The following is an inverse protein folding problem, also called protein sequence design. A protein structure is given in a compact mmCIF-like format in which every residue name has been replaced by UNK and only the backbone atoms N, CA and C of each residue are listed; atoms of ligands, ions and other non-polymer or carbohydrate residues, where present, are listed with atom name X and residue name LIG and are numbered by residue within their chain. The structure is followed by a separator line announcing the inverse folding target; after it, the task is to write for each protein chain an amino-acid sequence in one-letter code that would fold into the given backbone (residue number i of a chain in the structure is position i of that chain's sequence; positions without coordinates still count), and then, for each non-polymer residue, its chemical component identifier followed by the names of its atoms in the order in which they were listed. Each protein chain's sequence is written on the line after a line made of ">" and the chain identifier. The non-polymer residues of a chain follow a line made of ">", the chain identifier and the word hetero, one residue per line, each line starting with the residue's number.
data_IF_293725551150
#
_entry.id   IF_293725551150
#
_cell.length_a   1.000
_cell.length_b   1.000
_cell.length_c   1.000
_cell.angle_alpha   90.00
_cell.angle_beta   90.00
_cell.angle_gamma   90.00
#
_symmetry.space_group_name_H-M   'P 1'
#
loop_
_entity.id
_entity.type
_entity.pdbx_description
1 polymer ?
#
# COMPACT_ATOMS: atom_id res chain seq x y z
N UNK A 1 -15.83 24.30 -29.36
CA UNK A 1 -16.61 24.11 -27.87
C UNK A 1 -15.19 23.95 -27.24
N UNK A 2 -15.52 24.54 -25.72
CA UNK A 2 -14.51 24.37 -24.73
C UNK A 2 -14.30 23.01 -23.97
N UNK A 3 -13.64 22.29 -23.59
CA UNK A 3 -13.34 21.15 -23.21
C UNK A 3 -12.63 21.57 -21.77
N UNK A 4 -13.02 20.90 -20.63
CA UNK A 4 -12.65 20.84 -19.49
C UNK A 4 -11.86 19.52 -19.07
N UNK A 5 -11.40 19.51 -18.74
CA UNK A 5 -10.84 18.19 -17.56
C UNK A 5 -10.74 18.03 -15.96
N UNK A 6 -11.48 17.43 -15.37
CA UNK A 6 -11.42 17.57 -13.77
C UNK A 6 -10.60 16.69 -13.35
N UNK A 7 -9.15 16.44 -13.01
CA UNK A 7 -8.55 15.66 -12.20
C UNK A 7 -8.16 15.63 -10.88
N UNK A 8 -8.43 15.64 -9.98
CA UNK A 8 -8.64 15.59 -8.75
C UNK A 8 -8.56 14.34 -7.76
N UNK A 9 -7.69 14.46 -6.66
CA UNK A 9 -7.64 13.74 -5.93
C UNK A 9 -8.53 14.39 -4.83
N UNK A 10 -8.51 13.13 -3.86
CA UNK A 10 -9.42 12.90 -2.94
C UNK A 10 -9.01 14.21 -1.29
N UNK A 11 -10.07 14.83 -0.90
CA UNK A 11 -9.76 15.61 0.36
C UNK A 11 -9.10 14.78 1.73
N UNK A 12 -8.75 14.11 1.75
CA UNK A 12 -8.16 13.08 3.25
C UNK A 12 -9.28 13.45 4.73
N UNK A 13 -10.16 12.35 4.80
CA UNK A 13 -11.02 12.26 5.88
C UNK A 13 -12.58 13.17 5.53
N UNK A 14 -12.76 14.10 4.35
CA UNK A 14 -14.13 14.32 3.79
C UNK A 14 -14.69 14.29 2.78
N UNK A 15 -14.14 14.72 1.46
CA UNK A 15 -14.72 14.13 0.33
C UNK A 15 -13.46 13.12 -0.58
N UNK A 16 -14.40 11.97 -1.30
CA UNK A 16 -13.51 11.38 -1.70
C UNK A 16 -13.16 12.12 -3.26
N UNK A 17 -12.24 11.40 -4.54
CA UNK A 17 -11.54 12.04 -5.84
C UNK A 17 -13.28 12.23 -6.25
N UNK A 18 -14.04 11.25 -6.46
CA UNK A 18 -14.81 11.22 -7.18
C UNK A 18 -16.14 12.32 -6.79
N UNK A 19 -16.61 12.60 -5.84
CA UNK A 19 -17.44 13.64 -4.76
C UNK A 19 -16.88 14.94 -5.02
N UNK A 20 -15.24 15.17 -4.57
CA UNK A 20 -14.80 16.46 -5.28
C UNK A 20 -14.74 16.37 -6.87
N UNK A 21 -14.70 15.75 -7.63
CA UNK A 21 -14.59 15.89 -9.32
C UNK A 21 -16.28 16.01 -9.53
N UNK A 22 -17.15 15.71 -8.77
CA UNK A 22 -18.83 15.69 -9.04
C UNK A 22 -19.08 17.61 -8.82
N UNK A 23 -18.81 17.86 -7.17
CA UNK A 23 -18.82 18.94 -6.70
C UNK A 23 -18.08 20.34 -7.78
N UNK A 24 -16.78 19.99 -8.38
CA UNK A 24 -16.34 20.68 -9.17
C UNK A 24 -16.84 20.69 -10.28
N UNK A 25 -17.09 19.39 -11.09
CA UNK A 25 -18.08 19.56 -12.33
C UNK A 25 -19.34 20.66 -12.78
N UNK A 26 -19.74 20.34 -11.56
CA UNK A 26 -20.99 20.90 -10.95
C UNK A 26 -20.76 22.71 -10.92
N UNK A 27 -20.17 22.64 -10.27
CA UNK A 27 -20.09 24.43 -10.16
C UNK A 27 -19.56 24.95 -11.79
N UNK A 28 -19.00 24.43 -12.58
CA UNK A 28 -17.99 25.08 -13.67
C UNK A 28 -19.54 24.60 -14.76
N UNK A 29 -20.05 23.42 -14.72
CA UNK A 29 -21.06 23.86 -15.62
C UNK A 29 -22.63 24.60 -15.28
N UNK A 30 -22.74 25.34 -13.56
CA UNK A 30 -23.43 26.50 -13.40
C UNK A 30 -22.85 27.61 -14.03
N UNK A 31 -21.72 27.78 -14.36
CA UNK A 31 -21.29 28.87 -14.51
C UNK A 31 -21.05 29.24 -16.12
N UNK A 32 -20.52 27.75 -16.53
CA UNK A 32 -20.50 27.84 -18.37
C UNK A 32 -21.28 26.47 -18.36
N UNK A 33 -22.46 26.47 -18.95
CA UNK A 33 -23.20 25.53 -19.34
C UNK A 33 -23.03 24.84 -20.96
N UNK A 34 -22.11 25.46 -21.21
CA UNK A 34 -22.00 25.33 -22.91
C UNK A 34 -20.29 24.60 -22.80
N UNK A 35 -19.50 24.45 -21.75
CA UNK A 35 -18.59 23.56 -21.66
C UNK A 35 -19.00 22.37 -21.70
N UNK A 36 -17.74 21.36 -22.30
CA UNK A 36 -17.59 19.60 -21.96
C UNK A 36 -17.04 19.39 -20.72
N UNK A 37 -17.46 19.09 -19.62
CA UNK A 37 -16.55 18.57 -18.40
C UNK A 37 -16.31 16.83 -19.01
N UNK A 38 -14.80 16.74 -18.46
CA UNK A 38 -14.54 15.31 -18.32
C UNK A 38 -13.78 14.69 -17.25
N UNK A 39 -14.21 13.54 -16.67
CA UNK A 39 -13.52 13.39 -15.17
C UNK A 39 -12.93 12.68 -15.24
N UNK A 40 -11.19 12.92 -14.93
CA UNK A 40 -10.02 11.52 -14.76
C UNK A 40 -10.24 11.73 -13.87
N UNK A 41 -10.45 10.43 -12.84
CA UNK A 41 -9.81 10.17 -11.75
C UNK A 41 -8.61 9.95 -11.78
N UNK A 42 -7.62 10.29 -10.68
CA UNK A 42 -5.90 10.45 -10.60
C UNK A 42 -5.93 9.63 -9.07
N UNK A 43 -5.30 9.14 -8.60
CA UNK A 43 -4.34 8.70 -7.28
C UNK A 43 -3.33 9.11 -7.08
N UNK A 44 -2.68 9.28 -6.10
CA UNK A 44 -0.85 9.05 -5.71
C UNK A 44 -0.58 7.90 -5.30
N UNK A 45 -1.93 6.86 -5.52
CA UNK A 45 -1.07 5.71 -5.23
C UNK A 45 -1.16 5.35 -3.19
N UNK A 46 -1.65 6.46 -2.67
CA UNK A 46 -2.82 5.87 -1.93
C UNK A 46 -3.96 5.56 -1.91
N UNK A 47 -5.20 5.96 -1.22
CA UNK A 47 -6.66 5.37 -0.69
C UNK A 47 -7.10 5.99 -2.12
N UNK A 48 -8.31 5.46 -2.76
CA UNK A 48 -8.20 5.47 -3.59
C UNK A 48 -7.72 4.91 -5.32
N UNK A 49 -6.74 4.74 -5.55
CA UNK A 49 -6.38 3.75 -7.04
C UNK A 49 -7.01 2.62 -6.52
N UNK A 50 -7.62 1.88 -6.63
CA UNK A 50 -8.55 0.79 -7.26
C UNK A 50 -10.02 1.48 -7.22
N UNK A 51 -10.32 2.60 -6.84
CA UNK A 51 -11.99 3.38 -7.42
C UNK A 51 -11.05 4.07 -8.58
N UNK A 52 -10.05 4.66 -8.75
CA UNK A 52 -9.52 5.03 -10.46
C UNK A 52 -9.32 4.01 -11.28
N UNK A 53 -8.81 2.63 -10.87
CA UNK A 53 -8.55 1.57 -12.07
C UNK A 53 -9.61 0.69 -11.95
N UNK A 54 -10.48 0.96 -10.89
CA UNK A 54 -12.24 0.34 -11.64
C UNK A 54 -12.80 1.23 -13.06
N UNK A 55 -12.88 2.53 -12.81
CA UNK A 55 -13.20 3.30 -13.66
C UNK A 55 -12.46 3.18 -14.96
N UNK A 56 -10.91 2.89 -15.32
CA UNK A 56 -10.32 1.90 -16.32
C UNK A 56 -10.40 1.41 -16.95
N UNK A 57 -11.90 0.23 -16.57
CA UNK A 57 -12.22 -1.07 -16.81
C UNK A 57 -11.64 -2.16 -16.37
N UNK A 58 -10.86 -2.18 -14.86
CA UNK A 58 -10.41 -3.07 -14.53
C UNK A 58 -11.38 -3.58 -13.33
N UNK A 59 -11.19 -5.11 -13.29
CA UNK A 59 -12.70 -5.74 -12.70
C UNK A 59 -11.92 -6.28 -10.92
N UNK A 60 -13.16 -6.19 -10.19
CA UNK A 60 -12.81 -6.56 -8.92
C UNK A 60 -12.91 -7.93 -8.52
N UNK A 61 -12.03 -8.02 -7.71
CA UNK A 61 -11.27 -9.27 -7.26
C UNK A 61 -11.55 -9.47 -5.83
N UNK A 62 -12.22 -10.58 -4.96
CA UNK A 62 -12.65 -10.38 -3.56
C UNK A 62 -11.73 -11.39 -3.35
N UNK A 63 -10.51 -10.65 -1.91
CA UNK A 63 -10.12 -11.96 -1.42
C UNK A 63 -9.72 -11.51 0.21
N UNK A 64 -9.25 -12.59 0.68
CA UNK A 64 -9.12 -12.50 2.27
C UNK A 64 -7.67 -12.89 2.52
N UNK A 65 -6.93 -11.92 3.37
CA UNK A 65 -5.72 -11.32 4.11
C UNK A 65 -6.14 -11.55 5.25
N UNK A 66 -4.29 -11.54 5.28
CA UNK A 66 -3.95 -11.01 6.84
C UNK A 66 -3.87 -9.80 7.20
N UNK A 67 -4.65 -8.46 8.20
CA UNK A 67 -4.56 -7.42 8.63
C UNK A 67 -3.57 -7.22 9.03
N UNK A 68 -3.31 -5.39 8.93
CA UNK A 68 -1.93 -5.12 10.10
C UNK A 68 -1.48 -6.03 10.94
N UNK A 69 -2.17 -6.73 11.73
CA UNK A 69 -2.11 -7.26 13.36
C UNK A 69 -2.75 -8.85 13.31
N UNK A 70 -2.41 -9.50 12.05
CA UNK A 70 -2.44 -11.16 11.81
C UNK A 70 -3.84 -11.47 11.47
N UNK A 71 -4.98 -10.70 11.78
CA UNK A 71 -6.37 -11.02 11.59
C UNK A 71 -6.62 -10.95 9.86
N UNK A 72 -8.06 -11.92 9.99
CA UNK A 72 -8.09 -11.89 8.96
C UNK A 72 -9.03 -10.76 8.54
N UNK A 73 -8.47 -10.14 7.32
CA UNK A 73 -9.63 -8.88 6.64
C UNK A 73 -10.08 -9.71 5.14
N UNK A 74 -11.03 -9.04 4.86
CA UNK A 74 -11.34 -8.98 3.63
C UNK A 74 -11.67 -7.55 2.78
N UNK A 75 -10.75 -8.34 1.70
CA UNK A 75 -9.89 -6.80 1.01
C UNK A 75 -10.30 -7.68 -0.67
N UNK A 76 -9.29 -6.65 -1.59
CA UNK A 76 -9.79 -6.91 -3.14
C UNK A 76 -8.54 -5.92 -3.46
N UNK A 77 -8.21 -6.45 -4.72
CA UNK A 77 -7.55 -5.96 -6.10
C UNK A 77 -8.23 -6.07 -6.83
N UNK A 78 -7.92 -5.08 -8.46
CA UNK A 78 -8.68 -5.05 -9.02
C UNK A 78 -7.53 -5.83 -10.42
N UNK A 79 -8.29 -6.35 -11.20
CA UNK A 79 -7.37 -6.69 -12.39
C UNK A 79 -8.33 -6.54 -13.98
N UNK A 80 -6.88 -6.54 -15.08
CA UNK A 80 -7.24 -6.56 -16.40
C UNK A 80 -6.39 -6.92 -17.09
N UNK A 81 -6.69 -8.62 -17.67
CA UNK A 81 -5.82 -8.93 -18.24
C UNK A 81 -4.77 -9.65 -17.40
N UNK A 82 -3.28 -9.40 -17.73
CA UNK A 82 -2.49 -9.65 -16.83
C UNK A 82 -1.75 -8.63 -15.93
N UNK A 83 -2.60 -7.46 -16.31
CA UNK A 83 -2.45 -6.53 -15.19
C UNK A 83 -3.01 -6.53 -13.69
N UNK A 84 -2.59 -5.83 -12.84
CA UNK A 84 -3.23 -5.69 -11.75
C UNK A 84 -2.85 -4.48 -11.14
N UNK A 85 -3.76 -3.91 -10.21
CA UNK A 85 -3.58 -2.74 -8.82
C UNK A 85 -4.20 -3.04 -7.56
N UNK A 86 -3.08 -2.88 -6.46
CA UNK A 86 -3.29 -3.58 -5.35
C UNK A 86 -3.12 -2.33 -4.39
N UNK A 87 -3.67 -2.39 -3.56
CA UNK A 87 -3.63 -0.51 -2.65
C UNK A 87 -3.29 -0.90 -1.04
N UNK A 88 -2.40 -1.08 -0.74
CA UNK A 88 -2.05 -0.75 0.71
C UNK A 88 -2.87 -0.65 1.54
N UNK A 89 -3.55 0.46 1.63
CA UNK A 89 -4.58 0.86 2.60
C UNK A 89 -5.88 -0.12 2.71
N UNK A 90 -5.96 -0.74 1.51
CA UNK A 90 -7.11 -1.67 1.69
C UNK A 90 -6.65 -2.62 2.41
N UNK A 91 -5.51 -3.38 2.92
CA UNK A 91 -5.05 -4.61 2.96
C UNK A 91 -4.47 -4.62 4.95
N UNK A 92 -3.01 -3.24 4.56
CA UNK A 92 -2.54 -3.29 5.96
C UNK A 92 -2.43 -2.06 6.44
N UNK A 93 -3.43 -0.86 5.96
CA UNK A 93 -3.30 0.30 6.05
C UNK A 93 -3.83 0.41 7.66
N UNK A 94 -3.56 1.82 8.12
CA UNK A 94 -4.31 2.17 9.70
C UNK A 94 -5.62 2.26 9.91
N UNK A 95 -6.52 2.39 8.73
CA UNK A 95 -7.95 2.34 9.10
C UNK A 95 -7.83 0.96 9.08
N UNK A 96 -7.32 -0.25 9.02
CA UNK A 96 -7.52 -1.59 9.39
C UNK A 96 -6.95 -2.07 10.45
N UNK A 97 -6.51 -1.47 11.50
CA UNK A 97 -6.14 -1.86 13.00
C UNK A 97 -7.16 -1.93 13.48
N UNK A 98 -7.34 -3.00 14.27
CA UNK A 98 -8.60 -3.48 15.22
C UNK A 98 -8.95 -2.46 16.34
N UNK A 99 -10.09 -1.82 16.37
CA UNK A 99 -10.22 -0.90 17.18
C UNK A 99 -9.57 0.33 16.72
N UNK A 100 -8.67 0.62 15.81
CA UNK A 100 -8.17 1.86 15.72
C UNK A 100 -6.62 1.87 16.61
N UNK A 101 -6.75 0.71 17.04
CA UNK A 101 -5.57 0.98 17.79
C UNK A 101 -4.04 0.53 17.35
N UNK A 102 -3.00 1.72 17.47
CA UNK A 102 -1.85 2.15 16.70
C UNK A 102 -1.33 0.48 16.93
N UNK A 103 -0.34 0.06 16.05
CA UNK A 103 0.54 -0.61 16.50
C UNK A 103 1.88 -0.92 15.74
N UNK A 104 2.86 0.41 16.09
CA UNK A 104 4.20 0.39 15.42
C UNK A 104 5.42 -0.35 15.30
N UNK A 105 4.99 -1.51 16.42
CA UNK A 105 6.18 -2.64 16.65
C UNK A 105 5.93 -3.38 16.09
N UNK A 106 4.45 -3.78 15.48
CA UNK A 106 4.18 -5.51 15.58
C UNK A 106 2.95 -5.44 13.88
N UNK A 107 2.93 -4.05 13.69
CA UNK A 107 2.44 -3.98 12.52
C UNK A 107 3.11 -4.23 11.27
N UNK A 108 2.43 -5.40 10.54
CA UNK A 108 3.17 -6.17 9.32
C UNK A 108 2.17 -5.96 7.89
N UNK A 109 3.30 -5.70 6.88
CA UNK A 109 2.66 -5.83 5.41
C UNK A 109 2.49 -7.18 4.76
N UNK A 110 2.27 -7.80 5.65
CA UNK A 110 2.48 -9.56 5.03
C UNK A 110 1.02 -9.56 4.37
N UNK A 111 -0.34 -8.78 4.77
CA UNK A 111 -1.38 -9.61 3.93
C UNK A 111 -0.98 -8.62 2.27
N UNK A 112 -0.40 -7.73 2.28
CA UNK A 112 -0.18 -6.83 0.82
C UNK A 112 0.42 -8.44 0.60
N UNK A 113 1.79 -8.71 0.98
CA UNK A 113 2.21 -9.99 -0.01
C UNK A 113 1.56 -11.35 -0.25
N UNK A 114 -0.20 -11.38 0.58
CA UNK A 114 -0.31 -12.43 0.11
C UNK A 114 -2.06 -12.03 -0.77
N UNK A 115 -1.82 -10.97 -0.71
CA UNK A 115 -2.79 -10.61 -2.27
C UNK A 115 -2.28 -10.43 -3.54
N UNK A 116 -0.76 -9.81 -3.48
CA UNK A 116 0.09 -9.54 -4.28
C UNK A 116 0.27 -11.69 -4.98
N UNK A 117 0.73 -12.14 -4.18
CA UNK A 117 0.50 -13.65 -4.46
C UNK A 117 -0.68 -14.71 -5.10
N UNK A 118 -1.83 -13.87 -4.79
CA UNK A 118 -3.12 -14.06 -5.39
C UNK A 118 -3.11 -13.94 -6.71
N UNK A 119 -2.55 -12.60 -6.95
CA UNK A 119 -3.06 -12.07 -7.82
C UNK A 119 -1.64 -12.55 -8.75
N UNK A 120 -0.49 -13.10 -8.67
CA UNK A 120 0.55 -13.84 -9.40
C UNK A 120 -0.30 -15.03 -9.64
N UNK A 121 -0.81 -15.98 -8.94
CA UNK A 121 -2.07 -16.88 -8.90
C UNK A 121 -3.02 -17.41 -9.69
N UNK A 122 -3.53 -15.47 -9.87
CA UNK A 122 -4.60 -15.60 -11.34
C UNK A 122 -3.78 -14.86 -12.42
N UNK A 123 -1.99 -15.01 -12.46
CA UNK A 123 -1.86 -15.20 -14.24
C UNK A 123 -1.75 -13.23 -14.24
N UNK A 124 -1.59 -12.76 -13.41
CA UNK A 124 -1.05 -11.41 -13.49
C UNK A 124 0.48 -11.35 -13.43
N UNK A 125 1.11 -10.46 -14.35
CA UNK A 125 2.69 -10.30 -14.95
C UNK A 125 2.63 -9.29 -14.60
N UNK A 126 2.02 -8.13 -14.74
CA UNK A 126 2.36 -6.55 -14.24
C UNK A 126 1.20 -5.89 -13.05
N UNK A 127 1.85 -5.70 -12.03
CA UNK A 127 1.22 -5.62 -10.67
C UNK A 127 1.75 -4.08 -10.26
N UNK A 128 0.87 -2.96 -9.73
CA UNK A 128 1.16 -1.93 -9.76
C UNK A 128 0.53 -1.97 -8.20
N UNK A 129 1.08 -1.71 -7.27
CA UNK A 129 1.53 -1.31 -5.98
C UNK A 129 1.06 -0.19 -5.10
N UNK A 130 0.08 0.80 -5.04
CA UNK A 130 0.19 1.87 -4.14
C UNK A 130 0.19 1.40 -2.61
N UNK A 131 0.92 2.04 -2.13
CA UNK A 131 1.91 1.89 -0.31
C UNK A 131 1.62 2.88 0.11
N UNK A 132 0.85 3.65 -0.18
CA UNK A 132 0.50 5.00 1.21
C UNK A 132 -0.64 4.26 1.69
N UNK A 133 -0.89 5.29 3.07
CA UNK A 133 -1.86 4.67 4.43
C UNK A 133 -1.38 3.39 5.23
N UNK A 134 -0.05 3.04 4.75
CA UNK A 134 0.32 1.62 5.51
C UNK A 134 -0.07 1.85 7.25
N UNK A 135 0.11 1.25 7.70
CA UNK A 135 0.30 0.79 9.62
C UNK A 135 1.40 -0.06 9.86
N UNK A 136 2.13 -0.56 9.08
CA UNK A 136 3.45 -1.12 8.91
C UNK A 136 4.38 -0.24 9.09
N UNK A 137 5.68 -0.40 9.95
CA UNK A 137 6.91 -0.38 9.81
C UNK A 137 8.29 -1.00 9.63
N UNK A 138 7.41 -2.36 8.82
CA UNK A 138 8.47 -3.50 9.05
C UNK A 138 9.26 -3.28 7.46
N UNK A 139 9.42 -2.30 6.93
CA UNK A 139 10.20 -2.12 5.69
C UNK A 139 9.93 -3.01 4.34
N UNK A 140 8.76 -3.28 4.58
CA UNK A 140 8.20 -4.55 3.57
C UNK A 140 8.49 -6.05 3.96
N UNK A 141 9.63 -6.40 5.11
CA UNK A 141 9.74 -7.41 5.26
C UNK A 141 8.41 -8.54 5.31
N UNK A 142 7.23 -8.17 6.12
CA UNK A 142 6.17 -9.12 5.98
C UNK A 142 5.28 -9.34 4.51
N UNK A 143 5.68 -8.35 3.41
CA UNK A 143 5.30 -8.37 1.84
C UNK A 143 6.13 -9.50 1.67
N UNK A 144 7.57 -9.44 1.44
CA UNK A 144 8.64 -10.04 0.68
C UNK A 144 8.28 -11.78 1.47
N UNK A 145 8.43 -11.85 2.77
CA UNK A 145 7.99 -13.16 3.45
C UNK A 145 6.58 -13.69 3.26
N UNK A 146 5.88 -13.23 2.71
CA UNK A 146 4.25 -13.64 2.17
C UNK A 146 4.49 -14.19 0.82
N UNK A 147 5.59 -13.34 0.11
CA UNK A 147 6.05 -14.27 -1.22
C UNK A 147 6.73 -15.38 -1.18
N UNK A 148 7.53 -15.74 -0.22
CA UNK A 148 8.23 -16.84 -0.05
C UNK A 148 9.25 -16.66 0.48
N UNK A 149 9.86 -15.69 1.14
CA UNK A 149 11.47 -14.85 1.13
C UNK A 149 10.85 -15.42 2.58
N UNK A 150 12.66 -16.06 3.32
CA UNK A 150 12.81 -15.92 4.57
C UNK A 150 13.69 -15.10 5.35
N UNK A 151 12.90 -14.08 6.11
CA UNK A 151 14.19 -13.10 7.09
C UNK A 151 14.59 -14.40 8.37
N UNK A 152 15.65 -14.42 8.38
CA UNK A 152 16.42 -15.15 9.41
C UNK A 152 17.37 -14.50 10.72
N UNK A 153 17.10 -15.10 11.80
CA UNK A 153 17.99 -14.32 12.87
C UNK A 153 19.27 -14.92 12.58
N UNK A 154 20.25 -14.85 13.58
CA UNK A 154 21.83 -15.63 13.62
C UNK A 154 21.77 -16.92 13.75
N UNK A 155 20.66 -17.28 14.64
CA UNK A 155 20.59 -19.01 14.95
C UNK A 155 19.92 -19.73 13.38
N UNK A 156 19.33 -18.97 12.58
CA UNK A 156 18.80 -19.51 11.54
C UNK A 156 17.37 -19.64 11.83
N UNK A 157 16.38 -19.00 12.65
CA UNK A 157 15.35 -19.17 12.76
C UNK A 157 14.26 -18.08 12.48
N UNK A 158 13.34 -17.84 12.02
CA UNK A 158 12.76 -17.05 11.14
C UNK A 158 12.44 -15.99 12.11
N UNK A 159 12.50 -14.78 11.52
CA UNK A 159 12.26 -13.89 12.28
C UNK A 159 10.59 -13.15 12.62
N UNK A 160 9.46 -13.07 13.49
CA UNK A 160 8.68 -13.03 13.52
C UNK A 160 8.06 -11.61 12.17
N UNK A 161 7.17 -11.12 12.04
CA UNK A 161 5.94 -10.02 11.43
C UNK A 161 6.34 -9.01 12.48
N UNK A 162 6.59 -7.81 11.94
CA UNK A 162 6.37 -6.35 12.75
C UNK A 162 7.91 -5.69 12.76
N UNK A 163 7.78 -4.24 12.34
CA UNK A 163 9.13 -3.62 12.52
C UNK A 163 10.21 -4.16 13.26
N UNK A 164 9.65 -3.83 14.75
CA UNK A 164 9.98 -4.41 15.88
C UNK A 164 11.15 -5.49 15.45
N UNK A 165 10.70 -6.69 15.27
CA UNK A 165 11.37 -8.01 15.37
C UNK A 165 12.52 -7.81 14.44
N UNK A 166 12.28 -6.94 13.39
CA UNK A 166 13.57 -6.89 12.37
C UNK A 166 14.72 -6.73 13.21
N UNK A 167 15.09 -6.14 14.41
CA UNK A 167 16.46 -6.20 15.25
C UNK A 167 17.07 -7.24 14.81
N UNK A 168 16.22 -8.50 14.95
CA UNK A 168 16.80 -9.83 15.34
C UNK A 168 17.08 -9.96 13.69
N UNK A 169 17.09 -9.57 12.82
CA UNK A 169 17.13 -9.90 10.92
C UNK A 169 19.00 -10.05 11.01
N UNK A 170 19.38 -11.32 10.12
CA UNK A 170 20.70 -10.94 10.01
C UNK A 170 20.56 -11.72 8.42
N UNK A 171 19.81 -12.41 8.26
CA UNK A 171 19.86 -12.95 6.97
C UNK A 171 18.44 -12.86 6.24
N UNK A 172 18.44 -12.86 4.38
CA UNK A 172 17.26 -12.60 3.67
C UNK A 172 17.65 -13.93 2.82
N UNK A 173 17.05 -15.02 2.83
CA UNK A 173 16.64 -16.44 2.17
C UNK A 173 15.51 -16.28 1.19
N UNK A 174 16.15 -15.70 -0.07
CA UNK A 174 15.23 -15.36 -1.27
C UNK A 174 14.45 -16.77 -2.10
N UNK A 175 15.31 -18.07 -1.80
CA UNK A 175 15.10 -19.37 -2.48
C UNK A 175 13.57 -19.87 -2.42
N UNK A 176 12.86 -19.59 -1.55
CA UNK A 176 11.38 -19.96 -1.57
C UNK A 176 10.52 -18.83 -2.04
N UNK A 177 11.04 -18.25 -2.86
CA UNK A 177 10.15 -16.83 -3.58
C UNK A 177 9.06 -17.21 -4.21
N UNK A 178 8.05 -16.75 -5.04
CA UNK A 178 7.27 -17.52 -5.68
C UNK A 178 7.32 -17.21 -7.08
N UNK A 179 7.42 -18.29 -7.48
CA UNK A 179 7.83 -19.34 -9.15
C UNK A 179 7.06 -17.44 -10.15
N UNK A 180 6.59 -17.18 -9.92
CA UNK A 180 5.92 -15.77 -10.96
C UNK A 180 6.42 -14.97 -10.77
N UNK A 181 6.96 -14.75 -9.73
CA UNK A 181 7.88 -13.19 -9.48
C UNK A 181 8.67 -13.02 -10.53
N UNK A 182 9.36 -14.17 -11.30
CA UNK A 182 10.51 -13.95 -12.46
C UNK A 182 10.03 -13.36 -13.62
N UNK A 183 8.85 -13.57 -13.96
CA UNK A 183 8.34 -12.94 -15.01
C UNK A 183 7.69 -11.95 -14.92
N UNK A 184 6.83 -11.34 -13.99
CA UNK A 184 6.23 -10.43 -12.98
C UNK A 184 7.28 -9.36 -12.81
N UNK A 185 6.55 -7.77 -13.36
CA UNK A 185 6.65 -6.64 -12.64
C UNK A 185 6.10 -5.88 -12.07
N UNK A 186 6.54 -5.56 -10.85
CA UNK A 186 6.01 -5.07 -9.50
C UNK A 186 6.46 -3.03 -9.74
N UNK A 187 5.68 -2.78 -9.75
CA UNK A 187 5.81 -1.03 -10.38
C UNK A 187 5.01 -0.56 -8.78
N UNK A 188 5.90 -0.01 -7.82
CA UNK A 188 5.74 0.44 -7.05
C UNK A 188 4.80 2.05 -6.43
N UNK A 189 3.89 2.58 -6.40
CA UNK A 189 3.73 4.16 -6.53
C UNK A 189 3.54 4.33 -5.32
N UNK A 190 4.53 5.71 -5.05
CA UNK A 190 5.30 5.88 -3.48
C UNK A 190 5.11 7.45 -4.21
N UNK A 191 4.55 8.90 -3.29
CA UNK A 191 4.76 10.07 -3.29
C UNK A 191 5.89 10.71 -2.56
N UNK A 192 6.44 9.55 -2.09
CA UNK A 192 7.91 10.07 -0.81
C UNK A 192 8.62 9.53 -1.05
N UNK A 193 10.14 10.66 -0.49
CA UNK A 193 11.39 10.09 -1.07
C UNK A 193 12.02 10.15 -0.12
N UNK A 194 11.72 10.18 1.26
CA UNK A 194 12.46 9.96 2.30
C UNK A 194 13.40 8.94 2.60
N UNK A 195 14.53 8.81 3.20
CA UNK A 195 15.42 8.04 3.28
C UNK A 195 15.14 7.05 4.32
N UNK A 196 15.84 5.77 4.41
CA UNK A 196 15.06 4.79 5.49
C UNK A 196 15.24 5.12 7.16
N UNK A 197 16.68 5.78 7.18
CA UNK A 197 16.78 6.14 8.27
C UNK A 197 17.40 7.31 8.39
N UNK A 198 17.73 8.10 9.65
CA UNK A 198 18.31 9.47 9.88
C UNK A 198 16.70 10.26 9.97
N UNK A 199 17.55 11.67 10.65
CA UNK A 199 16.44 12.21 11.22
C UNK A 199 15.33 12.64 10.20
N UNK A 200 15.71 12.56 8.97
CA UNK A 200 14.76 12.86 7.64
C UNK A 200 13.83 11.20 7.13
N UNK A 201 14.23 10.53 8.12
CA UNK A 201 14.19 8.48 7.35
C UNK A 201 12.50 8.63 7.37
N UNK A 202 12.30 7.99 7.34
CA UNK A 202 10.80 6.98 7.51
C UNK A 202 10.12 7.02 8.74
N UNK A 203 11.49 6.25 9.74
CA UNK A 203 10.90 6.02 11.25
C UNK A 203 10.64 7.54 11.98
N UNK A 204 11.80 8.12 11.77
CA UNK A 204 11.49 9.80 12.38
C UNK A 204 10.03 10.74 12.06
N UNK A 205 9.71 10.68 10.44
CA UNK A 205 9.11 11.26 9.48
C UNK A 205 7.51 10.90 9.89
N UNK A 206 7.37 9.04 9.66
CA UNK A 206 5.95 8.52 9.67
C UNK A 206 5.85 7.67 10.55
N UNK A 207 6.56 7.30 11.45
CA UNK A 207 6.60 6.57 12.80
C UNK A 207 5.64 7.30 13.82
N UNK A 208 5.57 8.47 14.17
CA UNK A 208 4.24 9.01 15.00
C UNK A 208 2.93 8.82 14.58
N UNK A 209 3.03 8.94 13.51
CA UNK A 209 1.39 9.04 13.06
C UNK A 209 0.63 7.05 13.00
N UNK A 210 1.79 6.44 12.95
CA UNK A 210 1.73 5.04 13.27
C UNK A 210 2.27 4.44 14.88
N UNK A 211 1.71 5.55 15.73
CA UNK A 211 1.83 5.62 17.20
C UNK A 211 3.04 5.24 17.67
N UNK A 212 4.47 5.41 17.16
CA UNK A 212 5.49 5.20 17.67
C UNK A 212 6.27 6.34 18.38
N UNK A 213 6.15 6.06 19.42
CA UNK A 213 7.10 7.11 20.81
C UNK A 213 8.70 7.19 20.18
N UNK A 214 9.26 8.30 20.71
CA UNK A 214 10.37 8.68 20.57
C UNK A 214 11.89 7.69 20.98
N UNK A 215 10.91 6.52 21.71
CA UNK A 215 12.25 5.08 21.46
C UNK A 215 12.17 4.58 20.62
N UNK A 216 11.10 4.26 19.94
CA UNK A 216 10.50 3.35 18.88
C UNK A 216 11.47 4.03 17.66
N UNK A 217 11.56 5.36 17.82
CA UNK A 217 11.48 6.05 16.58
C UNK A 217 13.56 6.31 16.39
N UNK A 218 14.06 6.39 17.50
CA UNK A 218 15.05 6.32 17.68
C UNK A 218 15.97 4.92 17.92
N UNK A 219 14.95 3.72 17.44
CA UNK A 219 15.42 2.53 17.35
C UNK A 219 16.80 2.18 16.65
N UNK A 220 18.03 1.97 16.22
CA UNK A 220 18.39 1.16 15.10
C UNK A 220 17.98 0.92 14.00
N UNK A 221 17.48 1.02 13.43
CA UNK A 221 16.69 0.63 11.63
C UNK A 221 17.95 0.67 10.96
N UNK A 222 18.08 -0.76 10.70
CA UNK A 222 19.04 -1.23 10.25
C UNK A 222 20.57 -0.82 10.51
N UNK A 223 20.92 -1.95 10.55
CA UNK A 223 22.88 -1.44 10.37
C UNK A 223 23.10 -1.02 8.49
N UNK A 224 23.69 0.08 8.74
CA UNK A 224 24.17 0.45 7.34
C UNK A 224 25.20 -0.83 6.91
N UNK A 225 24.59 -1.30 5.36
CA UNK A 225 25.18 -2.15 4.54
C UNK A 225 26.23 -1.60 3.75
#
# INVERSE_FOLDING_TARGET
>A
MTRVVVASDKFKGTLTAAEVAAHLSAGILEVRPDVEVTVVPVSDGGDGLLEAAARCGFETVAVTASGPTGQPVRTRFVRRGLEAAIEMAEVCGLLRLPGGELAPATASSRGLGEVVATALDAGCTSILLGVGGSASTDGGAGLVSALGAAVRDRTGAQVPDGGAALEQAAALDLTGLHPALLDATLTVACDVDNPLTGPTGAAAVYGPQKGADAGLVSWPSFPEV
#
